data_IF_239119570797
#
_entry.id   IF_239119570797
#
_cell.length_a   1.000
_cell.length_b   1.000
_cell.length_c   1.000
_cell.angle_alpha   90.00
_cell.angle_beta   90.00
_cell.angle_gamma   90.00
#
_symmetry.space_group_name_H-M   'P 1'
#
loop_
_entity.id
_entity.type
_entity.pdbx_description
1 polymer ?
#
# COMPACT_ATOMS: atom_id res chain seq x y z
N UNK A 1 -3.34 28.36 -67.57
CA UNK A 1 -4.53 28.20 -68.55
C UNK A 1 -5.59 27.36 -68.51
N UNK A 2 -6.69 28.09 -68.34
CA UNK A 2 -8.06 27.50 -68.36
C UNK A 2 -8.62 27.25 -69.92
N UNK A 3 -9.27 26.19 -69.82
CA UNK A 3 -10.80 27.17 -70.36
C UNK A 3 -12.15 26.49 -69.73
N UNK A 4 -13.01 27.42 -69.12
CA UNK A 4 -14.05 27.31 -69.07
C UNK A 4 -15.51 26.75 -70.13
N UNK A 5 -16.22 26.15 -69.13
CA UNK A 5 -17.67 26.45 -69.99
C UNK A 5 -18.61 24.71 -70.47
N UNK A 6 -19.90 24.44 -69.62
CA UNK A 6 -20.85 25.03 -69.88
C UNK A 6 -22.01 25.05 -68.71
N UNK A 7 -22.72 25.92 -69.15
CA UNK A 7 -23.83 26.01 -68.56
C UNK A 7 -25.33 25.17 -69.09
N UNK A 8 -26.19 24.33 -68.46
CA UNK A 8 -27.68 24.56 -69.17
C UNK A 8 -28.55 24.36 -68.05
N UNK A 9 -29.42 25.41 -68.05
CA UNK A 9 -30.91 24.71 -67.15
C UNK A 9 -31.63 23.94 -67.92
N UNK A 10 -32.35 22.98 -67.16
CA UNK A 10 -33.68 22.67 -67.49
C UNK A 10 -34.51 23.28 -66.32
N UNK A 11 -35.77 23.23 -66.08
CA UNK A 11 -36.75 23.36 -65.04
C UNK A 11 -37.63 21.94 -65.35
N UNK A 12 -37.31 21.28 -64.28
CA UNK A 12 -39.30 20.64 -63.49
C UNK A 12 -40.42 20.80 -62.68
N UNK A 13 -40.88 20.74 -63.19
CA UNK A 13 -41.96 21.90 -62.23
C UNK A 13 -42.50 21.25 -61.00
N UNK A 14 -42.84 21.41 -59.81
CA UNK A 14 -43.58 21.52 -58.67
C UNK A 14 -44.84 20.03 -59.26
N UNK A 15 -44.53 19.22 -58.10
CA UNK A 15 -45.91 18.65 -57.71
C UNK A 15 -45.25 17.62 -56.21
N UNK A 16 -45.63 18.20 -55.20
CA UNK A 16 -46.13 17.08 -54.11
C UNK A 16 -45.81 17.58 -52.33
N UNK A 17 -46.58 18.58 -52.00
CA UNK A 17 -46.10 18.92 -50.57
C UNK A 17 -47.22 18.14 -49.71
N UNK A 18 -47.53 16.95 -50.13
CA UNK A 18 -48.39 16.05 -48.86
C UNK A 18 -47.81 14.72 -48.35
N UNK A 19 -47.02 14.19 -48.79
CA UNK A 19 -46.37 13.04 -48.19
C UNK A 19 -44.71 13.21 -47.43
N UNK A 20 -44.69 14.69 -47.19
CA UNK A 20 -43.56 15.23 -46.09
C UNK A 20 -44.29 15.73 -45.05
N UNK A 21 -45.15 15.96 -44.32
CA UNK A 21 -45.58 16.38 -43.63
C UNK A 21 -46.23 14.86 -42.12
N UNK A 22 -45.90 13.59 -43.21
CA UNK A 22 -46.38 12.39 -42.56
C UNK A 22 -44.84 11.77 -41.76
N UNK A 23 -43.96 11.76 -42.50
CA UNK A 23 -42.80 11.12 -42.05
C UNK A 23 -42.15 12.20 -41.05
N UNK A 24 -42.39 13.54 -40.83
CA UNK A 24 -41.84 14.11 -39.86
C UNK A 24 -42.38 13.93 -38.41
N UNK A 25 -43.24 13.70 -38.33
CA UNK A 25 -44.04 13.04 -37.32
C UNK A 25 -43.62 12.21 -36.63
N UNK A 26 -43.63 11.02 -37.42
CA UNK A 26 -42.65 9.53 -37.06
C UNK A 26 -41.54 9.96 -36.76
N UNK A 27 -40.81 10.23 -37.13
CA UNK A 27 -39.59 10.71 -36.70
C UNK A 27 -39.57 11.56 -35.39
N UNK A 28 -40.17 12.41 -34.95
CA UNK A 28 -41.04 13.03 -33.45
C UNK A 28 -40.84 11.85 -32.34
N UNK A 29 -41.73 10.91 -32.96
CA UNK A 29 -42.75 10.04 -32.16
C UNK A 29 -41.63 9.07 -31.52
N UNK A 30 -40.79 8.40 -32.58
CA UNK A 30 -39.19 7.54 -31.90
C UNK A 30 -38.27 7.82 -31.61
N UNK A 31 -37.87 9.38 -31.26
CA UNK A 31 -36.93 10.05 -30.60
C UNK A 31 -37.89 10.15 -29.40
N UNK A 32 -38.65 10.08 -28.71
CA UNK A 32 -39.32 10.92 -27.49
C UNK A 32 -39.56 9.76 -26.85
N UNK A 33 -39.22 8.30 -27.51
CA UNK A 33 -39.74 7.00 -26.49
C UNK A 33 -38.44 6.23 -26.63
N UNK A 34 -37.14 6.84 -26.13
CA UNK A 34 -35.65 6.52 -26.08
C UNK A 34 -34.87 7.44 -25.53
N UNK A 35 -35.52 8.26 -24.71
CA UNK A 35 -34.86 9.47 -24.19
C UNK A 35 -34.87 8.38 -22.45
N UNK A 36 -34.10 7.59 -22.62
CA UNK A 36 -33.80 6.97 -20.81
C UNK A 36 -33.65 7.69 -20.20
N UNK A 37 -34.02 8.04 -19.12
CA UNK A 37 -33.28 9.00 -18.15
C UNK A 37 -32.01 9.06 -17.87
N UNK A 38 -31.08 10.39 -18.06
CA UNK A 38 -29.85 10.63 -18.02
C UNK A 38 -30.01 10.21 -15.97
N UNK A 39 -29.11 8.88 -16.32
CA UNK A 39 -29.22 8.43 -14.44
C UNK A 39 -28.47 9.89 -13.92
N UNK A 40 -29.41 10.15 -12.96
CA UNK A 40 -28.56 11.71 -12.02
C UNK A 40 -27.37 11.43 -11.50
N UNK A 41 -26.09 12.56 -12.17
CA UNK A 41 -25.30 12.13 -11.27
C UNK A 41 -25.11 12.08 -10.04
N UNK A 42 -24.75 10.94 -9.27
CA UNK A 42 -24.47 10.58 -8.83
C UNK A 42 -23.50 11.39 -7.41
N UNK A 43 -24.32 11.94 -6.48
CA UNK A 43 -23.67 12.59 -5.55
C UNK A 43 -21.79 12.40 -5.32
N UNK A 44 -21.29 12.90 -5.39
CA UNK A 44 -19.85 12.59 -5.15
C UNK A 44 -19.95 11.73 -3.91
N UNK A 45 -19.37 10.58 -3.33
CA UNK A 45 -19.22 9.57 -2.10
C UNK A 45 -18.18 10.99 -0.87
N UNK A 46 -18.86 11.29 0.12
CA UNK A 46 -17.81 11.45 1.21
C UNK A 46 -17.11 10.43 1.20
N UNK A 47 -16.06 11.07 1.97
CA UNK A 47 -14.78 10.64 2.56
C UNK A 47 -15.61 9.53 4.11
N UNK A 48 -16.22 10.06 4.51
CA UNK A 48 -16.95 8.97 5.56
C UNK A 48 -17.64 7.81 4.84
N UNK A 49 -18.12 8.18 3.62
CA UNK A 49 -18.90 6.80 2.96
C UNK A 49 -18.18 6.23 2.66
N UNK A 50 -16.82 6.07 2.11
CA UNK A 50 -15.89 5.07 1.25
C UNK A 50 -14.91 4.96 2.14
N UNK A 51 -14.78 5.33 3.96
CA UNK A 51 -13.94 5.08 4.91
C UNK A 51 -14.66 4.73 6.11
N UNK A 52 -14.24 3.30 6.71
CA UNK A 52 -13.93 2.92 7.90
C UNK A 52 -13.25 2.55 8.49
N UNK A 53 -13.43 3.01 10.42
CA UNK A 53 -12.55 2.27 10.88
C UNK A 53 -12.28 0.82 11.02
N UNK A 54 -10.77 -0.25 10.94
CA UNK A 54 -10.27 -0.85 10.85
C UNK A 54 -10.39 -1.71 12.62
N UNK A 55 -9.59 -0.41 13.32
CA UNK A 55 -9.31 -0.67 14.79
C UNK A 55 -8.52 0.21 15.31
N UNK A 56 -8.46 0.43 16.36
CA UNK A 56 -7.58 1.49 17.21
C UNK A 56 -7.86 1.71 18.29
N UNK A 57 -8.20 3.19 18.89
CA UNK A 57 -8.37 3.94 20.16
C UNK A 57 -9.33 3.93 19.84
N UNK A 58 -11.01 3.66 20.41
CA UNK A 58 -11.84 3.96 21.07
C UNK A 58 -12.08 4.16 22.37
N UNK A 59 -12.99 5.50 23.18
CA UNK A 59 -13.25 5.97 24.18
C UNK A 59 -13.69 4.93 25.18
N UNK A 60 -14.63 4.19 24.30
CA UNK A 60 -16.04 2.79 24.94
C UNK A 60 -15.26 1.58 25.49
N UNK A 61 -13.88 1.66 24.61
CA UNK A 61 -13.18 0.21 24.73
C UNK A 61 -12.81 -0.42 25.99
N UNK A 62 -13.69 -1.96 26.76
CA UNK A 62 -13.43 -2.19 27.51
C UNK A 62 -12.54 -1.94 28.64
N UNK A 63 -11.71 -1.78 29.79
CA UNK A 63 -11.06 -1.85 30.50
C UNK A 63 -9.73 -3.45 30.67
N UNK A 64 -10.60 -4.38 30.40
CA UNK A 64 -9.81 -5.43 29.90
C UNK A 64 -9.66 -5.88 28.63
N UNK A 65 -9.34 -4.70 28.00
CA UNK A 65 -9.22 -5.03 26.01
C UNK A 65 -7.73 -5.07 26.27
N UNK A 66 -7.10 -6.62 25.68
CA UNK A 66 -5.94 -6.71 26.40
C UNK A 66 -4.58 -6.17 25.27
N UNK A 67 -4.92 -5.44 26.41
CA UNK A 67 -3.38 -4.90 26.55
C UNK A 67 -2.39 -3.97 25.36
N UNK A 68 -3.21 -3.94 24.71
CA UNK A 68 -2.26 -3.18 23.48
C UNK A 68 -2.66 -1.63 23.53
N UNK A 69 -1.80 -1.35 23.30
CA UNK A 69 -1.66 -0.01 22.78
C UNK A 69 -2.69 0.82 21.95
N UNK A 70 -2.61 1.71 22.25
CA UNK A 70 -3.77 2.80 20.77
C UNK A 70 -3.01 3.16 19.61
N UNK A 71 -2.18 2.36 19.08
CA UNK A 71 -1.42 3.02 18.41
C UNK A 71 -1.03 1.55 17.39
N UNK A 72 -1.09 1.96 15.94
CA UNK A 72 -1.03 0.68 15.49
C UNK A 72 -0.59 1.19 13.83
N UNK A 73 0.33 0.21 13.20
CA UNK A 73 1.14 0.48 11.80
C UNK A 73 -0.25 -0.59 10.82
N UNK A 74 -0.72 0.22 9.94
CA UNK A 74 -1.64 -0.40 8.86
C UNK A 74 -0.60 -1.38 8.06
N UNK A 75 -0.63 -2.67 7.51
CA UNK A 75 0.06 -3.14 6.91
C UNK A 75 -0.63 -3.35 6.07
N UNK A 76 -0.63 -4.52 5.40
CA UNK A 76 -1.26 -4.90 4.25
C UNK A 76 -2.10 -5.57 3.99
N UNK A 77 -3.46 -5.93 3.14
CA UNK A 77 -4.46 -6.37 3.22
C UNK A 77 -4.17 -7.67 1.96
N UNK A 78 -5.15 -8.89 1.83
CA UNK A 78 -4.98 -10.18 1.18
C UNK A 78 -6.53 -10.68 1.21
N UNK A 79 -6.57 -11.45 0.41
CA UNK A 79 -8.35 -12.05 0.09
C UNK A 79 -8.10 -13.50 0.34
N UNK A 80 -8.46 -14.12 1.02
CA UNK A 80 -8.74 -15.77 1.81
C UNK A 80 -9.51 -16.53 0.41
N UNK A 81 -9.02 -17.75 0.79
CA UNK A 81 -9.84 -18.47 -0.59
C UNK A 81 -11.34 -18.14 -0.45
N UNK A 82 -12.01 -18.48 0.60
CA UNK A 82 -13.29 -18.12 0.96
C UNK A 82 -13.90 -16.69 0.90
N UNK A 83 -12.88 -16.01 0.04
CA UNK A 83 -13.62 -14.49 -0.13
C UNK A 83 -13.05 -13.32 0.72
N UNK A 84 -12.77 -13.81 2.12
CA UNK A 84 -12.77 -12.43 3.22
C UNK A 84 -11.28 -12.05 2.52
N UNK A 85 -11.27 -10.93 3.34
CA UNK A 85 -10.13 -10.46 3.87
C UNK A 85 -9.60 -10.14 4.92
N UNK A 86 -8.14 -10.54 4.69
CA UNK A 86 -6.89 -10.65 5.89
C UNK A 86 -6.71 -9.40 6.18
N UNK A 87 -6.26 -8.23 6.95
CA UNK A 87 -5.72 -7.62 7.14
C UNK A 87 -4.51 -7.78 8.25
N UNK A 88 -3.49 -7.45 8.07
CA UNK A 88 -2.14 -7.72 9.25
C UNK A 88 -1.78 -6.32 9.58
N UNK A 89 -1.15 -6.03 10.76
CA UNK A 89 -1.31 -4.54 11.25
C UNK A 89 -0.36 -4.58 12.99
N UNK A 90 0.28 -3.45 13.41
CA UNK A 90 1.13 -3.21 14.14
C UNK A 90 0.15 -3.07 15.38
N UNK A 91 0.31 -3.51 16.31
CA UNK A 91 -0.74 -3.01 17.54
C UNK A 91 0.09 -2.78 19.01
N UNK A 92 0.74 -1.17 19.15
CA UNK A 92 1.70 -0.58 20.21
C UNK A 92 1.41 0.39 20.42
N UNK A 93 2.28 1.02 21.37
CA UNK A 93 2.18 2.25 21.72
C UNK A 93 2.96 3.47 20.29
N UNK A 94 3.89 2.88 19.64
CA UNK A 94 4.57 3.87 18.86
C UNK A 94 4.81 2.70 18.06
N UNK A 95 5.49 2.64 16.96
CA UNK A 95 6.72 1.96 16.17
C UNK A 95 7.55 1.70 16.65
N UNK A 96 7.71 1.36 18.09
CA UNK A 96 9.22 0.93 18.74
C UNK A 96 8.46 0.92 19.93
N UNK A 97 8.34 -0.02 20.20
CA UNK A 97 7.32 -0.72 21.88
C UNK A 97 8.44 -1.54 22.31
N UNK A 98 8.46 -1.01 23.78
CA UNK A 98 9.62 -2.40 24.37
C UNK A 98 8.50 -3.45 25.31
N UNK A 99 8.90 -4.81 25.01
CA UNK A 99 8.36 -5.84 25.83
C UNK A 99 8.78 -5.84 27.08
N UNK A 100 10.30 -5.37 27.29
CA UNK A 100 10.23 -5.47 28.91
C UNK A 100 10.99 -3.84 29.44
N UNK A 101 10.38 -3.24 30.31
CA UNK A 101 10.83 -2.18 30.81
C UNK A 101 12.36 -1.77 31.02
N UNK A 102 12.42 -3.48 31.63
CA UNK A 102 13.92 -3.36 32.49
C UNK A 102 14.75 -3.45 31.44
N UNK A 103 14.86 -3.45 30.29
CA UNK A 103 15.63 -3.74 29.47
C UNK A 103 16.11 -2.30 28.79
N UNK A 104 15.52 -1.48 29.32
CA UNK A 104 15.35 0.26 28.23
C UNK A 104 16.72 0.67 29.33
N UNK A 105 17.44 1.02 28.36
CA UNK A 105 19.21 1.69 28.64
C UNK A 105 18.25 3.02 29.31
N UNK A 106 19.15 3.66 30.35
CA UNK A 106 18.91 4.92 30.60
C UNK A 106 18.78 6.22 29.89
N UNK A 107 19.96 6.38 28.80
CA UNK A 107 19.74 7.62 27.44
C UNK A 107 18.44 7.07 26.91
N UNK A 108 17.53 6.25 26.73
CA UNK A 108 16.97 6.21 25.52
C UNK A 108 15.38 5.92 26.74
N UNK A 109 15.10 5.31 27.93
CA UNK A 109 14.51 5.99 29.09
C UNK A 109 14.31 7.49 29.15
N UNK A 110 15.41 8.25 28.97
CA UNK A 110 15.34 10.02 28.74
C UNK A 110 14.80 10.68 27.56
N UNK A 111 15.08 9.58 26.63
CA UNK A 111 14.60 9.95 25.10
C UNK A 111 13.13 9.84 25.10
N UNK A 112 12.40 8.85 25.81
CA UNK A 112 11.25 7.97 25.75
C UNK A 112 10.87 9.29 27.15
N UNK A 113 10.43 9.37 27.85
CA UNK A 113 9.78 10.46 28.55
C UNK A 113 9.90 11.77 28.00
N UNK A 114 11.26 12.20 27.05
CA UNK A 114 10.79 13.69 26.58
C UNK A 114 9.59 13.76 25.67
N UNK A 115 9.73 12.22 24.80
CA UNK A 115 8.33 11.86 23.96
C UNK A 115 6.57 12.04 24.71
N UNK A 116 6.58 12.35 26.16
CA UNK A 116 5.65 11.21 26.80
C UNK A 116 5.18 10.30 26.64
N UNK A 117 5.92 9.49 26.36
CA UNK A 117 5.69 7.81 26.49
C UNK A 117 5.97 7.09 27.42
N UNK A 118 4.56 6.33 27.55
CA UNK A 118 4.67 5.60 29.10
C UNK A 118 6.01 4.74 29.34
N UNK A 119 6.40 4.81 30.38
CA UNK A 119 7.51 3.93 30.71
C UNK A 119 7.17 2.40 31.28
N UNK A 120 5.87 2.89 32.44
CA UNK A 120 4.92 2.09 33.10
C UNK A 120 4.38 1.12 32.34
N UNK A 121 4.93 -0.04 31.38
CA UNK A 121 4.31 -1.10 30.83
C UNK A 121 3.60 -1.68 31.63
N UNK A 122 2.42 -1.64 32.27
CA UNK A 122 1.66 -2.81 32.96
C UNK A 122 0.30 -3.35 32.06
N UNK A 123 0.53 -2.91 31.01
CA UNK A 123 -0.13 -3.71 29.66
C UNK A 123 1.03 -4.93 29.35
N UNK A 124 0.53 -5.96 28.78
CA UNK A 124 1.29 -7.30 28.37
C UNK A 124 1.87 -6.06 27.08
N UNK A 125 3.51 -6.05 27.45
CA UNK A 125 4.49 -5.94 26.39
C UNK A 125 4.51 -5.30 24.84
N UNK A 126 5.16 -4.59 24.76
CA UNK A 126 5.43 -4.00 23.30
C UNK A 126 4.20 -3.97 22.33
N UNK A 127 4.86 -3.38 21.29
CA UNK A 127 4.19 -3.56 19.68
C UNK A 127 4.69 -5.04 19.44
N UNK A 128 3.31 -5.50 18.86
CA UNK A 128 3.00 -7.12 18.13
C UNK A 128 2.33 -7.12 16.83
N UNK A 129 2.80 -7.90 16.27
CA UNK A 129 1.73 -7.93 15.08
C UNK A 129 0.40 -8.84 15.19
N UNK A 130 -0.48 -7.92 14.14
CA UNK A 130 -1.92 -8.50 14.63
C UNK A 130 -2.38 -8.63 13.79
N UNK A 131 -3.81 -9.73 13.15
CA UNK A 131 -4.65 -9.73 11.95
C UNK A 131 -6.01 -9.36 12.47
N UNK A 132 -6.58 -9.14 11.28
CA UNK A 132 -8.32 -8.54 11.76
C UNK A 132 -8.68 -9.10 10.69
N UNK A 133 -9.99 -9.81 10.02
CA UNK A 133 -10.73 -10.05 9.34
C UNK A 133 -11.93 -9.15 8.78
N UNK A 134 -12.41 -9.53 7.42
CA UNK A 134 -13.96 -8.63 6.85
C UNK A 134 -14.13 -10.02 6.13
N UNK A 135 -15.76 -10.22 6.16
CA UNK A 135 -16.55 -11.05 5.37
C UNK A 135 -17.47 -9.99 4.51
N UNK A 136 -17.26 -8.61 5.05
CA UNK A 136 -18.20 -8.34 3.56
C UNK A 136 -17.21 -7.00 3.21
N UNK A 137 -16.60 -7.13 2.50
CA UNK A 137 -15.59 -6.33 1.65
C UNK A 137 -14.89 -5.23 1.74
N UNK A 138 -14.59 -5.05 3.63
CA UNK A 138 -13.75 -4.00 4.30
C UNK A 138 -15.35 -3.51 4.97
N UNK A 139 -16.17 -3.51 5.14
CA UNK A 139 -17.40 -2.66 6.27
C UNK A 139 -16.90 -2.89 7.07
N UNK A 140 -16.98 -3.75 8.01
CA UNK A 140 -16.86 -4.12 9.22
C UNK A 140 -15.51 -5.24 9.49
N UNK A 141 -15.31 -5.46 10.25
CA UNK A 141 -13.62 -6.29 11.06
C UNK A 141 -13.52 -6.77 12.22
N UNK A 142 -13.22 -7.58 12.30
CA UNK A 142 -13.26 -8.37 13.23
C UNK A 142 -12.36 -7.81 14.38
N UNK A 143 -12.56 -8.12 15.75
CA UNK A 143 -11.39 -8.02 16.75
C UNK A 143 -10.64 -8.18 16.41
N UNK A 144 -9.54 -7.46 16.83
CA UNK A 144 -8.03 -8.08 16.21
C UNK A 144 -7.26 -9.46 17.22
N UNK A 145 -6.80 -10.40 16.68
CA UNK A 145 -6.25 -11.07 17.45
C UNK A 145 -4.71 -11.38 16.87
N UNK A 146 -3.51 -11.46 18.05
CA UNK A 146 -2.28 -11.60 18.04
C UNK A 146 -1.80 -12.75 16.63
N UNK A 147 -0.68 -12.35 15.92
CA UNK A 147 -0.16 -13.24 14.66
C UNK A 147 0.70 -13.84 15.06
N UNK A 148 1.53 -12.49 15.94
CA UNK A 148 2.69 -12.74 16.28
C UNK A 148 3.35 -11.78 17.66
N UNK A 149 3.64 -12.80 18.50
CA UNK A 149 4.34 -12.32 19.73
C UNK A 149 5.87 -11.73 20.46
N UNK A 150 6.78 -11.60 19.48
CA UNK A 150 7.82 -11.49 19.55
C UNK A 150 8.95 -10.99 20.97
N UNK A 151 9.65 -11.62 21.58
CA UNK A 151 9.77 -11.04 22.62
C UNK A 151 10.72 -9.40 22.54
N UNK A 152 11.41 -8.96 21.22
CA UNK A 152 11.52 -7.81 21.05
C UNK A 152 9.78 -6.70 20.66
N UNK A 153 9.69 -5.92 19.71
CA UNK A 153 8.71 -5.01 19.40
C UNK A 153 8.79 -5.24 17.86
N UNK A 154 7.66 -6.41 17.78
CA UNK A 154 7.05 -6.86 16.02
C UNK A 154 5.96 -6.16 15.09
N UNK A 155 6.06 -6.25 13.92
CA UNK A 155 5.29 -5.03 12.76
C UNK A 155 5.29 -6.18 11.63
N UNK A 156 3.62 -6.50 11.58
CA UNK A 156 3.64 -6.84 9.72
C UNK A 156 3.62 -5.98 8.86
N UNK A 157 4.24 -5.98 8.19
CA UNK A 157 4.30 -4.87 7.14
C UNK A 157 3.66 -5.61 5.42
N UNK A 158 4.18 -6.82 5.24
CA UNK A 158 4.05 -7.56 3.90
C UNK A 158 3.11 -8.79 4.43
N UNK A 159 2.48 -8.72 3.28
CA UNK A 159 1.11 -10.26 3.50
C UNK A 159 0.83 -10.23 2.13
N UNK A 160 1.41 -11.40 1.07
CA UNK A 160 1.04 -11.98 0.09
C UNK A 160 0.14 -13.32 0.12
N UNK A 161 -0.55 -13.61 -0.82
CA UNK A 161 -1.00 -14.67 -1.54
C UNK A 161 0.22 -15.30 -2.14
N UNK A 162 0.57 -16.25 -2.59
CA UNK A 162 1.88 -17.11 -3.35
C UNK A 162 0.47 -17.82 -4.52
N UNK A 163 1.55 -18.20 -5.59
CA UNK A 163 0.93 -18.97 -6.43
C UNK A 163 0.28 -20.14 -6.53
N UNK A 164 0.89 -20.60 -4.88
CA UNK A 164 0.87 -22.03 -4.84
C UNK A 164 -0.37 -22.13 -4.09
N UNK A 165 -1.33 -20.24 -3.33
CA UNK A 165 -2.15 -21.06 -2.64
C UNK A 165 -1.48 -20.21 -1.33
N UNK A 166 -0.78 -20.52 -0.54
CA UNK A 166 0.05 -20.10 0.59
C UNK A 166 0.04 -18.43 1.31
N UNK A 167 0.30 -18.23 2.11
CA UNK A 167 0.13 -16.85 2.56
C UNK A 167 1.84 -16.71 3.09
N UNK A 168 2.03 -15.86 2.86
CA UNK A 168 3.28 -15.37 3.26
C UNK A 168 3.09 -13.92 4.18
N UNK A 169 3.86 -13.77 4.99
CA UNK A 169 3.29 -12.57 5.99
C UNK A 169 5.44 -12.40 6.69
N UNK A 170 5.21 -10.87 6.50
CA UNK A 170 6.51 -10.37 6.14
C UNK A 170 6.85 -9.85 7.80
N UNK A 171 7.57 -9.74 8.72
CA UNK A 171 7.67 -9.18 9.59
C UNK A 171 9.00 -8.16 10.46
N UNK A 172 8.70 -7.04 10.56
CA UNK A 172 9.86 -6.44 11.14
C UNK A 172 10.30 -6.22 12.67
N UNK A 173 11.39 -6.91 13.16
CA UNK A 173 11.33 -7.01 15.11
C UNK A 173 12.52 -6.20 14.86
N UNK A 174 11.98 -4.76 15.45
CA UNK A 174 12.99 -4.14 16.30
C UNK A 174 14.21 -4.14 18.34
N UNK A 175 14.66 -4.27 17.86
CA UNK A 175 15.05 -3.73 19.58
C UNK A 175 15.25 -3.00 20.08
N UNK A 176 15.43 -2.81 21.43
CA UNK A 176 15.27 -1.91 22.53
C UNK A 176 16.17 -0.75 22.01
N UNK A 177 17.22 -1.07 21.45
CA UNK A 177 17.88 0.39 21.06
C UNK A 177 17.41 1.24 19.65
N UNK A 178 16.62 1.18 19.18
CA UNK A 178 16.09 1.22 18.16
C UNK A 178 15.84 2.94 18.58
N UNK A 179 16.93 3.37 17.35
CA UNK A 179 16.81 4.94 17.19
C UNK A 179 18.25 5.44 17.86
N UNK A 180 18.90 4.24 18.22
CA UNK A 180 20.52 4.72 18.65
C UNK A 180 21.59 4.20 17.75
N UNK A 181 22.47 4.80 17.97
CA UNK A 181 24.04 4.21 16.81
C UNK A 181 24.67 3.57 17.63
N UNK A 182 24.28 2.77 18.38
CA UNK A 182 24.55 1.40 18.31
C UNK A 182 24.01 0.33 19.52
N UNK A 183 24.67 -0.56 19.56
CA UNK A 183 23.89 -1.60 20.33
C UNK A 183 24.35 -1.68 21.72
N UNK A 184 23.52 -1.43 22.62
CA UNK A 184 24.42 -1.85 24.25
C UNK A 184 25.00 -2.73 24.31
N UNK A 185 26.72 -3.21 25.01
CA UNK A 185 27.22 -4.39 25.02
C UNK A 185 26.25 -5.64 25.53
N UNK A 186 25.61 -5.52 26.90
CA UNK A 186 24.83 -5.94 26.98
C UNK A 186 23.51 -6.85 26.08
N UNK A 187 23.58 -6.10 25.40
CA UNK A 187 22.01 -6.59 24.30
C UNK A 187 22.47 -7.16 22.98
N UNK A 188 23.53 -7.04 22.94
CA UNK A 188 24.26 -7.35 21.44
C UNK A 188 24.04 -8.81 21.05
N UNK A 189 23.72 -9.79 21.81
CA UNK A 189 22.67 -11.28 21.67
C UNK A 189 21.65 -10.92 21.14
N UNK A 190 20.94 -10.38 20.95
CA UNK A 190 19.82 -9.73 20.46
C UNK A 190 19.33 -9.24 19.13
N UNK A 191 18.47 -10.13 18.01
CA UNK A 191 18.58 -10.03 16.73
C UNK A 191 20.15 -9.67 16.10
N UNK A 192 20.66 -10.38 16.46
CA UNK A 192 22.27 -10.87 16.39
C UNK A 192 23.06 -9.28 15.91
N UNK A 193 22.54 -8.41 17.02
CA UNK A 193 22.80 -6.90 16.75
C UNK A 193 22.75 -6.10 16.15
N UNK A 194 22.14 -6.42 15.04
CA UNK A 194 21.02 -5.34 14.32
C UNK A 194 19.92 -4.88 15.05
N UNK A 195 19.92 -3.27 14.94
CA UNK A 195 19.03 -2.32 15.48
C UNK A 195 17.75 -2.92 14.79
N UNK A 196 17.29 -3.15 13.65
CA UNK A 196 15.88 -4.11 13.45
C UNK A 196 16.82 -5.36 12.62
N UNK A 197 15.53 -6.19 12.50
CA UNK A 197 15.73 -7.32 12.06
C UNK A 197 14.59 -8.15 11.01
N UNK A 198 14.43 -8.35 9.79
CA UNK A 198 13.67 -9.45 8.83
C UNK A 198 12.98 -10.37 9.69
N UNK A 199 11.84 -11.42 9.45
CA UNK A 199 11.55 -12.31 9.67
C UNK A 199 10.39 -12.56 8.86
N UNK A 200 10.11 -13.78 8.46
CA UNK A 200 8.88 -14.31 7.42
C UNK A 200 8.14 -15.44 8.41
N UNK A 201 7.33 -15.75 8.33
CA UNK A 201 5.78 -16.65 8.45
C UNK A 201 5.14 -17.16 6.93
N UNK A 202 4.61 -18.17 7.28
CA UNK A 202 4.54 -18.87 5.94
C UNK A 202 2.50 -20.00 6.82
N UNK A 203 1.61 -19.57 6.03
CA UNK A 203 0.22 -20.72 6.04
C UNK A 203 0.12 -21.27 4.95
N UNK A 204 0.00 -22.30 5.33
CA UNK A 204 -0.62 -23.01 4.22
C UNK A 204 -2.24 -23.55 4.08
N UNK A 205 -3.24 -23.24 5.13
CA UNK A 205 -4.22 -23.41 5.75
C UNK A 205 -4.80 -22.07 5.63
N UNK A 206 -4.69 -21.05 4.84
CA UNK A 206 -5.46 -19.79 4.41
C UNK A 206 -5.27 -18.93 6.06
N UNK A 207 -4.22 -19.24 6.72
CA UNK A 207 -4.39 -18.02 7.97
C UNK A 207 -4.64 -18.77 9.55
N UNK A 208 -4.89 -20.15 9.22
CA UNK A 208 -5.11 -20.61 10.60
C UNK A 208 -4.40 -21.09 11.03
N UNK A 209 -3.09 -21.41 10.74
CA UNK A 209 -2.43 -21.85 11.51
C UNK A 209 -0.27 -21.02 10.38
N UNK A 210 0.75 -20.89 10.99
CA UNK A 210 1.85 -20.36 10.49
C UNK A 210 2.78 -21.12 11.23
N UNK A 211 3.91 -20.91 10.21
CA UNK A 211 5.33 -21.22 10.63
C UNK A 211 5.84 -20.73 11.83
N UNK A 212 6.75 -20.99 12.42
CA UNK A 212 7.57 -20.59 13.37
C UNK A 212 8.74 -19.26 12.47
N UNK A 213 8.70 -17.90 13.22
CA UNK A 213 9.78 -16.98 12.47
C UNK A 213 10.30 -17.43 12.29
N UNK A 214 10.80 -17.37 10.87
CA UNK A 214 12.63 -17.55 10.14
C UNK A 214 13.21 -16.35 10.41
N UNK A 215 14.58 -16.02 10.41
CA UNK A 215 15.26 -14.69 10.39
C UNK A 215 15.60 -14.08 8.67
N UNK A 216 15.67 -13.46 8.18
CA UNK A 216 15.79 -13.20 7.04
C UNK A 216 17.09 -12.49 7.08
N UNK A 217 18.25 -13.70 6.02
CA UNK A 217 19.39 -13.07 5.97
C UNK A 217 19.52 -11.99 5.09
N UNK A 218 19.90 -10.73 6.10
CA UNK A 218 20.42 -9.51 5.36
C UNK A 218 22.06 -9.09 4.82
N UNK A 219 22.02 -8.19 4.09
CA UNK A 219 23.45 -7.52 3.79
C UNK A 219 24.39 -6.76 4.86
N UNK A 220 22.73 -6.37 5.77
CA UNK A 220 22.99 -5.10 6.57
C UNK A 220 24.03 -5.65 8.06
N UNK A 221 24.96 -4.33 8.18
CA UNK A 221 25.57 -4.82 9.20
C UNK A 221 24.77 -4.07 10.33
N UNK A 222 23.98 -3.35 10.45
CA UNK A 222 23.34 -2.56 11.73
C UNK A 222 22.04 -2.28 11.56
N UNK A 223 21.57 -2.38 10.21
CA UNK A 223 19.82 -2.14 10.32
C UNK A 223 18.96 -2.45 9.36
N UNK A 224 18.21 -3.51 9.26
CA UNK A 224 17.47 -3.97 8.11
C UNK A 224 15.96 -4.02 7.83
N UNK A 225 15.28 -3.33 7.53
CA UNK A 225 13.71 -2.62 7.65
C UNK A 225 13.20 -3.12 5.96
N UNK A 226 11.66 -3.28 6.62
CA UNK A 226 10.68 -3.12 4.99
C UNK A 226 9.66 -2.24 5.78
N UNK A 227 9.18 -1.99 4.87
CA UNK A 227 7.63 -1.31 4.64
C UNK A 227 6.97 -1.94 3.39
N UNK A 228 7.56 -2.61 2.78
CA UNK A 228 6.60 -3.04 1.22
C UNK A 228 6.34 -4.54 1.26
N UNK A 229 5.28 -4.49 0.20
CA UNK A 229 4.60 -5.55 0.39
C UNK A 229 5.61 -6.21 -0.49
N UNK A 230 6.06 -7.66 -0.16
CA UNK A 230 6.75 -8.36 -1.65
C UNK A 230 5.65 -9.14 -2.78
N UNK A 231 6.45 -8.99 -3.81
CA UNK A 231 5.31 -8.91 -5.36
C UNK A 231 5.73 -10.88 -5.87
N UNK A 232 4.98 -11.28 -6.63
CA UNK A 232 5.72 -12.15 -7.34
C UNK A 232 5.47 -11.86 -8.74
N UNK A 233 6.38 -12.09 -9.22
CA UNK A 233 6.88 -11.59 -10.93
C UNK A 233 6.14 -12.85 -11.75
N UNK A 234 6.32 -12.35 -13.43
CA UNK A 234 5.83 -13.47 -14.23
C UNK A 234 7.00 -14.97 -13.95
N UNK A 235 7.91 -15.11 -13.59
CA UNK A 235 8.74 -15.97 -13.65
C UNK A 235 8.32 -17.13 -12.55
N UNK A 236 7.36 -16.62 -11.43
CA UNK A 236 7.16 -16.77 -10.71
C UNK A 236 7.44 -16.90 -9.25
N UNK A 237 8.83 -16.54 -9.50
CA UNK A 237 9.39 -16.12 -8.16
C UNK A 237 8.95 -14.89 -7.32
N UNK A 238 9.19 -14.74 -6.25
CA UNK A 238 8.91 -13.03 -5.35
C UNK A 238 10.15 -12.57 -4.89
N UNK A 239 9.79 -11.04 -4.96
CA UNK A 239 10.72 -10.68 -4.79
C UNK A 239 10.35 -9.46 -3.54
N UNK A 240 11.06 -9.62 -2.68
CA UNK A 240 11.13 -8.66 -1.52
C UNK A 240 11.80 -7.53 -1.23
N UNK A 241 11.53 -6.27 -1.38
CA UNK A 241 12.46 -4.87 -1.05
C UNK A 241 12.71 -4.90 0.36
N UNK A 242 13.68 -4.80 0.70
CA UNK A 242 13.62 -4.09 2.07
C UNK A 242 15.51 -2.50 1.91
N UNK A 243 15.01 -2.07 3.62
CA UNK A 243 16.58 -1.33 3.22
C UNK A 243 16.96 -1.51 4.32
N UNK A 244 18.50 -1.18 4.25
CA UNK A 244 19.46 -1.63 4.89
C UNK A 244 20.35 -0.32 5.40
N UNK A 245 21.10 -0.46 6.67
CA UNK A 245 22.63 -0.12 6.65
C UNK A 245 23.43 -0.31 7.20
N UNK A 246 24.56 -0.26 7.48
CA UNK A 246 25.92 -0.74 8.24
C UNK A 246 26.42 0.29 9.13
N UNK A 247 25.56 1.56 9.19
CA UNK A 247 26.15 2.01 10.71
C UNK A 247 24.92 2.55 10.98
N UNK A 248 25.10 3.01 12.44
CA UNK A 248 23.75 3.63 12.84
C UNK A 248 24.41 5.22 13.29
N UNK A 249 25.62 5.86 12.37
CA UNK A 249 26.28 7.15 12.80
C UNK A 249 26.52 8.19 11.10
N UNK A 250 26.31 6.92 10.32
CA UNK A 250 26.10 7.60 8.58
C UNK A 250 24.94 8.16 8.10
N UNK A 251 23.80 7.16 8.81
CA UNK A 251 22.22 7.64 8.31
C UNK A 251 21.74 7.29 7.10
N UNK A 252 23.39 6.59 5.92
CA UNK A 252 22.91 5.94 4.84
C UNK A 252 22.18 4.87 4.64
N UNK A 253 21.18 4.77 4.11
CA UNK A 253 19.85 3.66 3.86
C UNK A 253 20.06 3.30 1.98
N UNK A 254 20.39 1.76 2.00
CA UNK A 254 20.33 1.51 0.35
C UNK A 254 19.38 0.18 0.68
N UNK A 255 18.69 0.06 -0.70
CA UNK A 255 17.82 -0.49 -0.44
C UNK A 255 18.41 -2.52 -1.33
N UNK A 256 17.81 -3.01 -0.72
CA UNK A 256 18.52 -4.63 -1.09
C UNK A 256 17.09 -5.43 -1.19
N UNK A 257 16.95 -6.41 -2.56
CA UNK A 257 16.60 -7.05 -2.95
C UNK A 257 16.91 -8.56 -2.42
N UNK A 258 15.74 -9.31 -2.24
CA UNK A 258 15.50 -11.29 -1.88
C UNK A 258 14.62 -11.38 -2.88
N UNK A 259 14.83 -12.54 -3.37
CA UNK A 259 14.43 -13.41 -4.29
C UNK A 259 14.06 -14.87 -3.37
N UNK A 260 13.08 -15.33 -3.81
CA UNK A 260 12.10 -16.52 -3.56
C UNK A 260 11.67 -16.97 -4.67
N UNK A 261 12.48 -18.45 -5.06
CA UNK A 261 12.30 -19.40 -6.23
C UNK A 261 11.28 -20.68 -5.80
N UNK A 262 10.83 -20.51 -4.43
CA UNK A 262 10.25 -21.95 -3.61
C UNK A 262 8.93 -21.04 -3.06
N UNK A 263 8.07 -20.06 -3.22
CA UNK A 263 6.71 -19.78 -2.40
C UNK A 263 7.49 -18.97 -1.17
N UNK A 264 8.60 -18.74 -1.06
CA UNK A 264 8.86 -17.60 0.13
C UNK A 264 9.20 -18.93 1.13
N UNK A 265 9.89 -19.72 0.99
CA UNK A 265 10.45 -20.96 1.84
C UNK A 265 11.57 -20.89 2.41
N UNK A 266 12.19 -20.22 1.47
CA UNK A 266 13.83 -19.87 1.40
C UNK A 266 13.78 -18.58 0.91
N UNK A 267 15.12 -17.80 0.65
CA UNK A 267 15.85 -16.04 0.06
C UNK A 267 17.05 -16.22 0.00
N UNK A 268 16.99 -15.53 -0.77
CA UNK A 268 18.70 -15.26 -0.82
C UNK A 268 18.86 -13.89 -1.40
N UNK A 269 19.53 -13.19 -1.26
CA UNK A 269 20.36 -11.73 -1.87
C UNK A 269 20.44 -12.02 -3.19
N UNK A 270 19.45 -10.99 -3.73
CA UNK A 270 19.37 -10.79 -5.09
C UNK A 270 20.35 -9.70 -5.79
N UNK A 271 20.01 -8.57 -5.65
CA UNK A 271 20.53 -7.33 -5.57
C UNK A 271 20.48 -6.39 -4.77
N UNK A 272 21.82 -5.28 -4.35
CA UNK A 272 21.86 -4.15 -3.39
C UNK A 272 21.02 -2.45 -4.64
N UNK A 273 20.74 -1.99 -4.14
CA UNK A 273 20.51 -0.61 -4.68
C UNK A 273 20.83 0.63 -3.67
N UNK A 274 22.01 1.21 -4.41
CA UNK A 274 22.59 2.15 -3.66
C UNK A 274 22.71 3.30 -4.49
N UNK A 275 21.83 4.37 -4.61
CA UNK A 275 21.99 5.55 -4.56
C UNK A 275 23.12 6.82 -4.02
N UNK A 276 23.79 7.51 -5.20
CA UNK A 276 24.89 8.29 -4.91
C UNK A 276 24.92 9.20 -3.33
N UNK A 277 24.08 10.02 -3.39
CA UNK A 277 23.63 11.08 -2.14
C UNK A 277 22.49 10.80 -1.71
N UNK A 278 21.28 9.94 -2.34
CA UNK A 278 20.38 9.90 -1.81
C UNK A 278 20.19 8.51 -0.93
N UNK A 279 19.25 8.44 -0.01
CA UNK A 279 18.75 7.47 0.45
C UNK A 279 17.74 6.64 -0.17
N UNK A 280 17.85 5.19 -0.52
CA UNK A 280 16.91 3.90 -1.10
C UNK A 280 16.28 3.84 0.38
N UNK A 281 15.25 4.65 1.32
CA UNK A 281 14.35 4.28 2.54
C UNK A 281 13.09 3.65 1.79
N UNK A 282 12.85 3.08 2.56
CA UNK A 282 10.85 2.52 2.73
C UNK A 282 10.58 1.97 1.06
N UNK A 283 11.72 1.13 0.17
CA UNK A 283 11.27 0.59 -1.15
C UNK A 283 10.15 -0.11 -1.18
N UNK A 284 9.19 0.66 -2.39
CA UNK A 284 8.06 -0.19 -3.07
C UNK A 284 7.98 -0.70 -4.23
N UNK A 285 7.96 -1.71 -4.85
CA UNK A 285 8.20 -2.68 -5.83
C UNK A 285 6.77 -3.29 -6.75
N UNK A 286 6.52 -3.43 -7.78
CA UNK A 286 5.82 -3.56 -8.73
C UNK A 286 6.42 -3.87 -9.90
N UNK A 287 5.42 -5.31 -10.43
CA UNK A 287 6.10 -5.68 -11.89
C UNK A 287 4.82 -5.00 -12.71
N UNK A 288 5.33 -4.13 -14.02
CA UNK A 288 4.65 -3.13 -14.69
C UNK A 288 4.06 -3.82 -15.70
N UNK A 289 3.09 -3.93 -16.67
CA UNK A 289 2.42 -4.27 -17.81
C UNK A 289 3.35 -4.64 -18.59
N UNK A 290 4.45 -3.89 -19.04
CA UNK A 290 5.82 -4.28 -20.59
C UNK A 290 6.84 -5.49 -19.28
N UNK A 291 6.65 -6.02 -18.19
CA UNK A 291 7.68 -6.57 -17.59
C UNK A 291 8.08 -6.37 -17.04
N UNK A 292 8.96 -5.12 -17.07
CA UNK A 292 9.76 -4.03 -16.30
C UNK A 292 9.56 -4.28 -14.36
N UNK A 293 10.33 -4.43 -13.79
CA UNK A 293 10.19 -4.15 -12.52
C UNK A 293 10.45 -2.89 -12.27
N UNK A 294 9.63 -1.64 -11.62
CA UNK A 294 9.55 -0.78 -10.53
C UNK A 294 9.83 -0.78 -9.64
N UNK A 295 10.83 0.30 -8.86
CA UNK A 295 10.86 0.50 -7.46
C UNK A 295 10.83 2.19 -7.53
N UNK A 296 9.99 2.46 -5.89
CA UNK A 296 10.00 3.43 -5.83
C UNK A 296 10.39 3.80 -4.44
N UNK A 297 11.20 4.51 -4.49
CA UNK A 297 11.52 4.86 -2.49
C UNK A 297 11.75 6.38 -2.44
N UNK A 298 11.86 6.45 -1.07
CA UNK A 298 11.87 7.87 -0.10
C UNK A 298 13.28 7.98 -0.27
N UNK A 299 14.00 9.26 0.52
CA UNK A 299 12.86 10.24 0.85
C UNK A 299 12.20 11.32 -0.49
N UNK A 300 12.60 10.99 -1.42
CA UNK A 300 12.44 12.33 -2.75
C UNK A 300 11.21 11.48 -3.74
N UNK A 301 11.71 10.23 -3.17
CA UNK A 301 10.34 9.44 -4.45
C UNK A 301 10.88 8.56 -5.19
N UNK A 302 12.19 8.89 -5.43
CA UNK A 302 12.99 8.26 -6.94
C UNK A 302 12.49 6.88 -7.32
N UNK A 303 11.91 7.30 -8.53
CA UNK A 303 11.45 5.85 -9.42
C UNK A 303 12.99 5.19 -9.75
N UNK A 304 12.88 3.46 -10.19
CA UNK A 304 13.76 2.96 -10.53
C UNK A 304 13.52 2.23 -11.27
N UNK A 305 14.12 1.44 -12.58
CA UNK A 305 13.42 0.30 -13.32
C UNK A 305 14.48 -0.12 -13.57
N UNK A 306 14.22 -1.94 -13.80
CA UNK A 306 14.66 -3.03 -14.19
C UNK A 306 14.42 -4.00 -15.18
N UNK A 307 15.21 -4.11 -16.15
CA UNK A 307 14.58 -4.98 -16.96
C UNK A 307 14.94 -6.54 -17.11
N UNK A 308 15.70 -6.71 -15.73
CA UNK A 308 16.24 -8.27 -15.85
C UNK A 308 15.92 -8.28 -14.39
N UNK A 309 14.58 -8.77 -14.26
CA UNK A 309 13.87 -9.31 -12.64
C UNK A 309 14.83 -8.42 -11.75
N UNK A 310 14.89 -7.59 -11.52
CA UNK A 310 15.76 -7.22 -10.31
C UNK A 310 16.87 -7.29 -9.69
N UNK A 311 17.58 -7.68 -11.25
CA UNK A 311 19.44 -7.50 -10.98
C UNK A 311 19.92 -6.44 -10.93
N UNK A 312 19.88 -5.77 -11.87
CA UNK A 312 20.37 -4.25 -11.99
C UNK A 312 19.15 -3.06 -12.30
N UNK A 313 19.68 -2.48 -11.54
CA UNK A 313 18.08 -0.81 -11.64
C UNK A 313 19.03 0.47 -11.89
N UNK A 314 17.99 1.00 -12.96
CA UNK A 314 18.11 2.10 -13.54
C UNK A 314 17.45 3.19 -13.18
N UNK A 315 17.69 4.63 -12.61
CA UNK A 315 17.55 5.68 -12.06
C UNK A 315 16.78 5.99 -13.25
N UNK A 316 15.29 6.23 -13.11
CA UNK A 316 14.38 7.24 -14.28
C UNK A 316 13.65 8.53 -13.67
N UNK A 317 13.88 9.10 -13.07
CA UNK A 317 13.09 9.79 -12.16
C UNK A 317 12.82 10.07 -10.98
N UNK A 318 12.03 11.12 -10.33
CA UNK A 318 10.81 11.23 -9.17
C UNK A 318 9.53 11.47 -9.10
N UNK A 319 8.86 10.82 -8.41
CA UNK A 319 7.71 10.75 -8.33
C UNK A 319 7.15 11.87 -7.79
N UNK A 320 7.94 12.86 -7.09
CA UNK A 320 7.85 14.47 -6.77
C UNK A 320 8.96 15.45 -7.11
N UNK A 321 8.58 16.62 -7.49
CA UNK A 321 10.00 17.45 -8.14
C UNK A 321 10.37 18.09 -6.47
N UNK A 322 9.67 18.47 -5.38
CA UNK A 322 9.90 18.93 -4.45
C UNK A 322 9.33 17.64 -2.86
N UNK A 323 10.34 18.33 -1.85
CA UNK A 323 9.64 17.94 -0.64
C UNK A 323 9.39 16.38 -0.37
N UNK A 324 9.61 15.41 0.45
CA UNK A 324 9.25 14.35 0.97
C UNK A 324 8.45 13.67 0.86
N UNK A 325 8.52 12.23 0.47
CA UNK A 325 7.53 10.97 0.66
C UNK A 325 7.44 9.81 1.72
N UNK A 326 6.65 9.68 2.59
CA UNK A 326 6.98 8.20 2.96
C UNK A 326 5.83 7.32 2.87
N UNK A 327 6.61 6.22 2.81
CA UNK A 327 6.01 4.16 2.77
C UNK A 327 5.01 4.31 1.37
N UNK A 328 5.82 4.39 0.21
CA UNK A 328 5.08 4.23 -1.04
C UNK A 328 4.22 2.82 -1.21
N UNK A 329 3.82 3.16 -1.61
CA UNK A 329 2.95 1.83 -2.19
C UNK A 329 2.19 1.68 -3.31
N UNK A 330 2.74 0.82 -4.15
CA UNK A 330 2.69 0.67 -5.81
C UNK A 330 1.30 -0.23 -6.28
N UNK A 331 0.80 -0.45 -6.98
CA UNK A 331 -0.57 -0.81 -7.88
C UNK A 331 0.09 -0.78 -9.08
N UNK A 332 -0.54 -1.90 -9.99
CA UNK A 332 -0.73 -1.59 -11.60
C UNK A 332 -2.16 -2.19 -11.79
N UNK A 333 -3.20 -2.18 -12.62
CA UNK A 333 -4.31 -1.81 -13.07
C UNK A 333 -4.41 -2.56 -14.21
N UNK A 334 -5.15 -3.52 -14.31
CA UNK A 334 -5.45 -4.35 -16.11
C UNK A 334 -5.17 -3.88 -17.41
N UNK A 335 -5.35 -1.93 -17.06
CA UNK A 335 -4.86 -1.31 -18.49
C UNK A 335 -3.62 -0.70 -18.34
N UNK A 336 -2.78 -1.43 -17.00
CA UNK A 336 -1.25 -1.16 -17.51
C UNK A 336 -1.19 -0.04 -16.66
N UNK A 337 -2.28 1.17 -15.91
CA UNK A 337 -1.76 2.32 -15.04
C UNK A 337 -1.21 2.21 -14.04
N UNK A 338 0.43 2.64 -14.10
CA UNK A 338 0.62 2.21 -12.09
C UNK A 338 -0.38 3.48 -11.27
N UNK A 339 -0.40 3.02 -10.10
CA UNK A 339 -0.86 3.94 -8.81
C UNK A 339 0.41 3.87 -7.59
N UNK A 340 0.85 5.15 -7.32
CA UNK A 340 1.21 5.01 -6.03
C UNK A 340 0.82 5.79 -5.07
N UNK A 341 0.66 5.10 -4.08
CA UNK A 341 0.08 5.50 -2.72
C UNK A 341 0.85 5.89 -1.96
N UNK A 342 1.15 7.31 -1.43
CA UNK A 342 2.10 7.76 -0.20
C UNK A 342 1.25 8.65 0.50
N UNK A 343 2.36 8.85 1.86
CA UNK A 343 1.97 10.16 2.48
C UNK A 343 3.19 11.47 1.62
N UNK A 344 2.83 12.19 1.29
CA UNK A 344 3.67 13.51 0.77
C UNK A 344 2.77 14.83 1.34
N UNK A 345 2.97 14.93 2.76
CA UNK A 345 2.40 16.15 3.80
C UNK A 345 0.66 15.78 3.79
N UNK A 346 0.17 14.66 3.15
CA UNK A 346 -1.07 14.12 3.83
C UNK A 346 -0.60 13.01 2.66
N UNK A 347 -1.98 12.02 2.96
CA UNK A 347 -2.34 10.74 2.09
C UNK A 347 -2.02 10.64 0.98
N UNK A 348 -1.73 10.82 -0.20
CA UNK A 348 -1.68 11.02 -1.32
C UNK A 348 -1.72 10.05 -2.54
N UNK A 349 -2.22 10.15 -3.87
CA UNK A 349 -2.78 9.06 -4.94
C UNK A 349 -1.67 10.07 -6.19
N UNK A 350 -0.58 9.13 -6.78
CA UNK A 350 -0.29 9.33 -7.85
C UNK A 350 -0.63 8.64 -9.04
N UNK A 351 -0.38 8.73 -10.39
CA UNK A 351 -1.11 8.19 -11.40
C UNK A 351 0.01 8.63 -12.33
N UNK A 352 0.29 7.51 -13.15
CA UNK A 352 1.54 7.27 -14.66
C UNK A 352 0.69 6.25 -15.31
N UNK A 353 0.45 7.01 -16.73
CA UNK A 353 0.04 6.10 -17.64
C UNK A 353 0.97 5.68 -18.58
N UNK A 354 2.16 5.81 -18.36
CA UNK A 354 3.32 5.66 -19.12
C UNK A 354 4.42 4.99 -18.45
N UNK A 355 4.30 3.97 -17.75
CA UNK A 355 5.25 3.02 -17.19
C UNK A 355 5.82 3.75 -16.20
N UNK A 356 5.80 4.24 -15.42
CA UNK A 356 6.20 5.36 -14.37
C UNK A 356 7.04 6.62 -14.78
N UNK A 357 7.31 6.24 -16.23
CA UNK A 357 7.96 7.69 -16.32
C UNK A 357 7.66 9.16 -16.23
N UNK A 358 6.29 9.31 -16.14
CA UNK A 358 5.53 10.58 -15.95
C UNK A 358 4.69 10.33 -14.65
N UNK A 359 4.96 11.10 -13.57
CA UNK A 359 3.65 11.41 -12.72
C UNK A 359 2.38 12.07 -12.34
N UNK A 360 1.23 12.04 -12.10
CA UNK A 360 0.22 13.25 -11.74
C UNK A 360 0.66 14.16 -10.53
N UNK A 361 0.29 15.20 -10.83
CA UNK A 361 0.45 15.81 -9.42
C UNK A 361 -0.06 14.95 -7.90
N UNK A 362 -0.08 15.24 -7.13
CA UNK A 362 -0.70 14.47 -5.78
C UNK A 362 -2.16 14.72 -5.67
N UNK A 363 -2.73 14.16 -6.03
CA UNK A 363 -3.84 13.82 -5.64
C UNK A 363 -4.52 13.42 -3.88
N UNK A 364 -4.77 14.20 -3.11
CA UNK A 364 -5.28 13.77 -1.98
C UNK A 364 -6.54 12.40 -1.60
N UNK A 365 -6.23 11.49 -1.06
CA UNK A 365 -7.19 10.93 -0.83
C UNK A 365 -7.40 10.82 0.86
N UNK A 366 -6.41 11.48 1.77
CA UNK A 366 -7.16 11.57 3.05
C UNK A 366 -6.00 12.79 3.72
N UNK A 367 -6.55 13.38 4.92
CA UNK A 367 -5.83 14.27 5.31
C UNK A 367 -4.88 13.83 6.68
N UNK A 368 -4.54 12.36 6.56
CA UNK A 368 -3.84 12.01 7.54
C UNK A 368 -2.14 12.47 6.81
N UNK A 369 -1.41 12.80 8.11
CA UNK A 369 0.29 13.24 7.91
C UNK A 369 1.15 12.12 7.99
N UNK A 370 0.41 11.28 8.41
CA UNK A 370 1.47 10.15 8.67
C UNK A 370 0.99 8.45 7.84
N UNK A 371 0.26 8.22 7.47
CA UNK A 371 -0.50 7.40 6.50
C UNK A 371 -0.30 6.12 6.71
N UNK A 372 1.45 5.99 6.62
CA UNK A 372 1.87 4.96 5.89
C UNK A 372 0.85 3.29 5.60
N UNK A 373 0.71 3.57 4.30
CA UNK A 373 -0.64 2.84 3.50
C UNK A 373 0.05 1.57 3.50
N UNK A 374 -0.94 0.49 3.45
CA UNK A 374 -1.41 -0.78 3.09
C UNK A 374 -2.37 -0.91 2.80
N UNK A 375 -2.84 -2.06 1.37
CA UNK A 375 -3.56 -2.08 0.18
C UNK A 375 -3.99 -3.65 -0.55
N UNK A 376 -5.20 -3.21 -1.17
CA UNK A 376 -5.34 -4.72 -1.75
C UNK A 376 -5.97 -3.48 -3.30
N UNK A 377 -5.36 -4.67 -4.36
CA UNK A 377 -6.61 -4.19 -5.94
C UNK A 377 -7.28 -5.34 -5.86
N UNK A 378 -8.31 -4.61 -5.65
CA UNK A 378 -9.58 -5.66 -6.50
C UNK A 378 -9.65 -6.30 -7.52
N UNK A 379 -10.54 -6.99 -8.18
CA UNK A 379 -10.63 -7.28 -9.46
C UNK A 379 -10.96 -5.93 -9.97
N UNK A 380 -11.85 -5.51 -9.48
CA UNK A 380 -12.45 -3.85 -10.28
C UNK A 380 -11.58 -3.03 -10.96
N UNK A 381 -10.16 -3.04 -10.53
CA UNK A 381 -9.25 -2.25 -10.31
C UNK A 381 -9.81 -0.53 -9.49
N UNK A 382 -10.44 -1.38 -8.34
CA UNK A 382 -10.91 -0.42 -7.29
C UNK A 382 -9.50 -1.00 -6.39
N UNK A 383 -9.39 0.03 -5.35
CA UNK A 383 -7.86 -0.40 -4.15
C UNK A 383 -8.91 -0.08 -3.04
N UNK A 384 -8.46 -1.00 -2.32
CA UNK A 384 -8.65 -0.69 -0.62
C UNK A 384 -7.28 -0.61 -0.21
N UNK A 385 -7.05 0.58 0.37
CA UNK A 385 -6.57 0.96 1.71
C UNK A 385 -6.58 1.12 2.52
N UNK A 386 -5.30 0.48 3.48
CA UNK A 386 -4.89 0.68 4.81
C UNK A 386 -4.36 1.69 4.87
N UNK A 387 -4.25 2.47 6.13
CA UNK A 387 -3.84 3.23 6.61
C UNK A 387 -3.82 4.36 8.13
N UNK A 388 -2.79 4.75 8.74
CA UNK A 388 -2.81 4.99 9.71
C UNK A 388 -3.25 6.35 9.94
N UNK A 389 -3.99 6.35 11.38
CA UNK A 389 -4.74 8.20 11.56
C UNK A 389 -3.37 9.56 11.85
N UNK A 390 -2.72 8.48 13.19
CA UNK A 390 -1.70 9.58 13.12
C UNK A 390 -0.21 8.97 13.62
N UNK A 391 0.86 9.28 13.58
CA UNK A 391 2.25 8.52 14.17
C UNK A 391 2.03 8.66 15.44
N UNK A 392 1.36 8.93 16.24
CA UNK A 392 1.39 8.53 17.59
C UNK A 392 -0.18 8.19 18.75
N UNK A 393 -0.17 7.35 19.35
CA UNK A 393 -1.35 6.99 20.67
C UNK A 393 -1.81 8.39 20.95
N UNK A 394 -2.98 8.42 20.65
CA UNK A 394 -4.19 7.64 20.30
C UNK A 394 -4.27 7.89 19.06
N UNK A 395 -4.43 6.55 18.15
CA UNK A 395 -4.77 6.33 17.10
C UNK A 395 -5.67 5.09 16.19
N UNK A 396 -6.20 5.33 14.87
CA UNK A 396 -6.76 4.26 14.67
C UNK A 396 -6.63 3.77 13.26
N UNK A 397 -6.69 2.89 12.78
CA UNK A 397 -5.97 2.15 11.18
C UNK A 397 -7.24 2.36 10.36
N UNK A 398 -7.36 2.81 9.79
CA UNK A 398 -8.59 3.53 8.26
C UNK A 398 -8.20 2.56 7.53
N UNK A 399 -9.61 1.88 6.93
CA UNK A 399 -9.88 1.25 5.12
C UNK A 399 -10.41 2.59 4.92
N UNK A 400 -9.77 2.83 3.43
CA UNK A 400 -11.16 4.03 2.28
C UNK A 400 -10.33 2.64 0.87
N UNK A 401 -11.74 2.68 0.24
CA UNK A 401 -12.01 2.57 -1.37
C UNK A 401 -12.16 3.22 -2.11
N UNK A 402 -11.43 3.32 -3.06
CA UNK A 402 -11.45 4.33 -4.48
C UNK A 402 -11.10 3.52 -5.89
N UNK A 403 -11.53 3.95 -6.93
CA UNK A 403 -10.66 3.98 -8.27
C UNK A 403 -10.63 5.02 -8.91
N UNK A 404 -9.68 4.87 -9.97
CA UNK A 404 -9.68 6.35 -11.04
C UNK A 404 -10.53 6.60 -11.35
N UNK A 405 -11.00 7.72 -12.20
CA UNK A 405 -11.77 8.01 -13.53
C UNK A 405 -11.09 7.45 -14.70
N UNK A 406 -12.03 7.39 -15.41
CA UNK A 406 -11.61 6.64 -16.91
C UNK A 406 -10.75 7.36 -17.62
N UNK A 407 -10.81 9.16 -17.41
CA UNK A 407 -9.75 9.25 -18.03
C UNK A 407 -7.91 9.18 -17.41
N UNK A 408 -8.28 8.73 -16.22
CA UNK A 408 -6.81 8.19 -15.10
C UNK A 408 -5.88 9.16 -14.70
N UNK A 409 -6.97 10.80 -14.70
CA UNK A 409 -6.57 11.71 -14.07
C UNK A 409 -6.81 12.42 -12.94
N UNK A 410 -8.07 11.70 -12.26
CA UNK A 410 -7.85 11.58 -10.39
C UNK A 410 -8.75 10.25 -10.00
N UNK A 411 -9.11 10.76 -8.82
CA UNK A 411 -9.61 9.21 -8.32
C UNK A 411 -11.04 9.60 -7.74
N UNK A 412 -11.94 8.66 -7.55
CA UNK A 412 -13.16 8.41 -6.99
C UNK A 412 -13.27 7.50 -6.14
N UNK A 413 -13.69 8.45 -5.18
CA UNK A 413 -14.55 7.04 -4.16
C UNK A 413 -15.37 6.52 -3.98
N UNK A 414 -15.25 5.52 -3.76
CA UNK A 414 -16.30 3.81 -3.36
C UNK A 414 -16.63 3.93 -2.64
N UNK A 415 -18.20 3.48 -2.21
CA UNK A 415 -18.81 2.60 -1.20
C UNK A 415 -17.43 1.94 -0.86
N UNK A 416 -17.14 1.61 0.70
CA UNK A 416 -16.48 0.45 1.00
C UNK A 416 -17.07 -1.37 0.41
N UNK A 417 -18.20 -1.02 0.58
CA UNK A 417 -18.96 -2.18 0.33
C UNK A 417 -19.18 -2.47 -1.05
N UNK A 418 -18.65 -1.60 -2.31
CA UNK A 418 -19.02 -1.62 -3.61
C UNK A 418 -19.15 -3.40 -4.13
N UNK A 419 -20.39 -3.48 -4.80
CA UNK A 419 -19.90 -5.12 -5.26
C UNK A 419 -19.84 -4.55 -7.46
N UNK A 420 -18.79 -5.10 -7.91
CA UNK A 420 -18.73 -4.62 -9.20
C UNK A 420 -20.20 -5.26 -9.58
N UNK A 421 -20.29 -4.61 -10.56
CA UNK A 421 -21.36 -5.01 -11.54
C UNK A 421 -21.24 -5.63 -12.75
N UNK A 422 -21.40 -7.71 -12.11
CA UNK A 422 -21.32 -8.39 -13.02
C UNK A 422 -21.89 -8.28 -14.11
N UNK A 423 -21.62 -7.75 -15.30
CA UNK A 423 -22.07 -7.45 -16.88
C UNK A 423 -22.35 -9.43 -17.16
N UNK A 424 -23.26 -9.67 -17.23
CA UNK A 424 -23.28 -11.20 -17.65
C UNK A 424 -23.36 -11.38 -19.03
#
# INVERSE_FOLDING_TARGET
MLPESWLRNEKISLFYPTVFRLMLWHIFLIVALHSSPIPALEKPLSLNQSRVTVTGYDKNRPKDYPGIGDFGWAGNITQLTDGRLMLVHQWGYWHSSFSEPRLIEPKLAVRWRKQNWPLDFKAPTGGRSMVTYSSDRGKTWTRPITLIDHPQDDSPYGLLRCLDNSLLCLISVQAPWYGFPESPPTMKHLLNGLNTQQFYIRSTDDGLSWTEPVALETPARFYARSHAQPIQINDQSILWPIYCSDSGTDGRLYGAIHRSTDSGRSWHLWSTIRRDEINCDEPAIVQLANGQIMLVCRPDGGVLHSDDNGISWKESGTLISQGKIKAPRLFVLSDGTAVCVATYRRLCVFISTDHGQHWSAPIVLDKSSYGYPGGFLMKDDSMLISYVESGRAPSRIYAIRFCLNPQRSNIELMRIDHQPVIHK
#
